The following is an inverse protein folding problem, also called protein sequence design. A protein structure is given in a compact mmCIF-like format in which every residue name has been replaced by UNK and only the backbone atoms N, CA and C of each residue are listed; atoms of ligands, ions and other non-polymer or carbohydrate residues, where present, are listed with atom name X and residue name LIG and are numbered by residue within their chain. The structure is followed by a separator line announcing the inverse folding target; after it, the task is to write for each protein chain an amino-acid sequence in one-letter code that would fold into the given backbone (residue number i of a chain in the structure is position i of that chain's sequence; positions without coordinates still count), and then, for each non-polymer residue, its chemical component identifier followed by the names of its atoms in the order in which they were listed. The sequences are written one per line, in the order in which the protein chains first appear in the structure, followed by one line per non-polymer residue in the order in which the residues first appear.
data_IF_697858613986
#
_entry.id   IF_697858613986
#
_cell.length_a   1.000
_cell.length_b   1.000
_cell.length_c   1.000
_cell.angle_alpha   90.00
_cell.angle_beta   90.00
_cell.angle_gamma   90.00
#
_symmetry.space_group_name_H-M   'P 1'
#
loop_
_entity.id
_entity.type
_entity.pdbx_description
1 polymer ?
#
# COMPACT_ATOMS: atom_id res chain seq x y z
N UNK A 1 11.17 -0.62 -25.39
CA UNK A 1 9.71 -0.17 -25.71
C UNK A 1 8.96 -0.86 -25.10
N UNK A 2 8.28 -0.33 -23.89
CA UNK A 2 6.55 -0.73 -23.02
C UNK A 2 5.73 -1.45 -23.69
N UNK A 3 5.28 -2.25 -23.62
CA UNK A 3 3.81 -2.54 -23.91
C UNK A 3 3.14 -2.20 -22.32
N UNK A 4 1.56 -2.51 -22.93
CA UNK A 4 1.10 -1.98 -21.30
C UNK A 4 -0.05 -3.01 -20.69
N UNK A 5 -0.04 -2.64 -19.29
CA UNK A 5 -1.22 -3.84 -18.90
C UNK A 5 -2.53 -2.57 -17.68
N UNK A 6 -3.48 -3.01 -17.46
CA UNK A 6 -4.58 -3.00 -16.82
C UNK A 6 -4.60 -3.27 -15.14
N UNK A 7 -4.79 -2.72 -14.41
CA UNK A 7 -5.34 -2.97 -12.85
C UNK A 7 -6.51 -2.82 -12.63
N UNK A 8 -7.58 -3.53 -12.07
CA UNK A 8 -8.86 -3.71 -11.65
C UNK A 8 -9.12 -3.46 -10.22
N UNK A 9 -9.93 -2.52 -9.77
CA UNK A 9 -10.35 -2.13 -9.09
C UNK A 9 -11.98 -2.54 -9.07
N UNK A 10 -12.99 -3.12 -8.17
CA UNK A 10 -14.25 -3.64 -8.60
C UNK A 10 -15.40 -1.93 -7.60
N UNK A 11 -16.13 -1.65 -8.08
CA UNK A 11 -17.52 -0.51 -7.56
C UNK A 11 -18.95 -0.66 -8.69
N UNK A 12 -19.97 -0.90 -7.41
CA UNK A 12 -21.50 -1.48 -8.26
C UNK A 12 -21.67 0.20 -8.24
N UNK A 13 -22.59 0.27 -9.51
CA UNK A 13 -23.26 1.74 -10.30
C UNK A 13 -24.26 2.38 -9.27
N UNK A 14 -24.43 3.49 -10.06
CA UNK A 14 -25.90 4.41 -10.75
C UNK A 14 -25.34 5.00 -11.93
N UNK A 15 -26.46 5.13 -12.57
CA UNK A 15 -26.64 4.88 -13.91
C UNK A 15 -26.36 6.39 -14.50
N UNK A 16 -24.99 6.40 -15.16
CA UNK A 16 -24.89 7.40 -16.18
C UNK A 16 -24.90 6.94 -17.42
N UNK A 17 -25.41 7.29 -18.89
CA UNK A 17 -25.02 7.08 -20.44
C UNK A 17 -23.83 6.89 -20.37
N UNK A 18 -23.45 5.11 -20.49
CA UNK A 18 -21.97 5.30 -20.60
C UNK A 18 -21.80 5.03 -21.64
N UNK A 19 -20.69 6.04 -22.27
CA UNK A 19 -20.12 6.23 -23.82
C UNK A 19 -19.02 4.75 -23.69
N UNK A 20 -19.60 3.44 -24.28
CA UNK A 20 -18.52 2.20 -24.52
C UNK A 20 -17.73 2.70 -25.40
N UNK A 21 -16.58 2.59 -24.86
CA UNK A 21 -15.04 3.11 -24.81
C UNK A 21 -14.25 1.83 -25.37
N UNK A 22 -14.83 1.40 -26.93
CA UNK A 22 -14.31 -0.16 -27.44
C UNK A 22 -12.77 0.02 -27.46
N UNK A 23 -12.28 0.82 -27.68
CA UNK A 23 -10.51 0.99 -27.56
C UNK A 23 -9.95 2.48 -27.04
N UNK A 24 -8.75 2.07 -26.71
CA UNK A 24 -8.03 3.44 -26.35
C UNK A 24 -6.61 3.20 -27.93
N UNK A 25 -6.33 4.32 -28.54
CA UNK A 25 -5.29 4.32 -28.93
C UNK A 25 -4.00 5.44 -28.72
N UNK A 26 -3.19 5.00 -27.37
CA UNK A 26 -2.27 6.14 -27.15
C UNK A 26 -1.00 6.47 -28.27
N UNK A 27 -1.34 7.49 -28.19
CA UNK A 27 0.34 8.12 -28.70
C UNK A 27 1.17 7.92 -28.20
N UNK A 28 1.76 7.04 -29.12
CA UNK A 28 3.22 6.67 -28.61
C UNK A 28 4.27 7.69 -28.35
N UNK A 29 4.53 9.01 -28.85
CA UNK A 29 5.10 9.98 -28.29
C UNK A 29 4.96 10.46 -26.94
N UNK A 30 3.16 10.53 -26.33
CA UNK A 30 2.53 11.12 -24.76
C UNK A 30 3.02 9.82 -24.80
N UNK A 31 2.93 8.22 -24.92
CA UNK A 31 3.18 7.34 -24.22
C UNK A 31 4.87 7.22 -23.55
N UNK A 32 5.91 7.33 -24.77
CA UNK A 32 7.05 7.50 -24.49
C UNK A 32 7.49 8.52 -23.69
N UNK A 33 6.50 9.18 -23.39
CA UNK A 33 7.22 10.86 -22.75
C UNK A 33 6.60 10.68 -21.06
N UNK A 34 5.87 9.48 -20.85
CA UNK A 34 5.66 8.70 -19.53
C UNK A 34 6.78 8.44 -18.99
N UNK A 35 7.68 8.95 -17.64
CA UNK A 35 8.48 8.15 -16.99
C UNK A 35 7.58 7.32 -16.33
N UNK A 36 6.40 7.74 -15.89
CA UNK A 36 5.51 6.98 -15.20
C UNK A 36 4.86 5.99 -15.42
N UNK A 37 5.12 4.86 -14.54
CA UNK A 37 5.63 2.95 -14.55
C UNK A 37 3.79 2.96 -14.24
N UNK A 38 2.86 3.91 -13.90
CA UNK A 38 1.85 3.49 -13.19
C UNK A 38 1.11 4.94 -13.85
N UNK A 39 -0.24 4.64 -13.98
CA UNK A 39 -0.55 5.86 -14.38
C UNK A 39 -2.61 5.68 -15.01
N UNK A 40 -3.03 6.66 -14.61
CA UNK A 40 -4.79 6.80 -14.88
C UNK A 40 -5.19 7.44 -16.49
N UNK A 41 -6.36 6.92 -16.73
CA UNK A 41 -7.00 7.81 -17.97
C UNK A 41 -8.06 8.59 -17.63
N UNK A 42 -8.20 9.87 -17.87
CA UNK A 42 -9.65 10.35 -16.87
C UNK A 42 -10.80 10.07 -17.15
N UNK A 43 -10.81 9.58 -18.31
CA UNK A 43 -12.22 8.72 -19.29
C UNK A 43 -12.42 7.58 -18.19
N UNK A 44 -11.17 6.81 -17.74
CA UNK A 44 -11.43 5.50 -16.92
C UNK A 44 -11.12 5.89 -15.68
N UNK A 45 -11.51 6.63 -14.44
CA UNK A 45 -11.20 6.62 -13.40
C UNK A 45 -10.70 5.44 -12.35
N UNK A 46 -11.41 4.53 -12.41
CA UNK A 46 -11.57 2.80 -12.07
C UNK A 46 -10.75 2.33 -12.28
N UNK A 47 -10.23 2.21 -13.23
CA UNK A 47 -9.16 1.87 -13.95
C UNK A 47 -7.65 1.98 -13.73
N UNK A 48 -6.66 1.36 -13.44
CA UNK A 48 -5.20 1.57 -13.41
C UNK A 48 -4.25 1.09 -14.74
N UNK A 49 -3.73 1.81 -15.06
CA UNK A 49 -2.18 1.47 -16.15
C UNK A 49 -1.09 1.63 -15.91
N UNK A 50 -0.54 -0.08 -16.11
CA UNK A 50 0.96 0.31 -15.85
C UNK A 50 1.27 -0.28 -16.91
N UNK A 51 2.52 0.23 -16.91
CA UNK A 51 3.91 -0.41 -18.17
C UNK A 51 4.14 -1.94 -17.83
N UNK A 52 4.45 -2.54 -19.38
CA UNK A 52 4.97 -3.99 -19.01
C UNK A 52 6.41 -4.11 -18.45
N UNK A 53 7.44 -2.97 -18.12
CA UNK A 53 8.58 -2.99 -17.21
C UNK A 53 7.85 -3.27 -16.00
N UNK A 54 7.33 -2.37 -15.55
CA UNK A 54 6.31 -2.60 -13.99
C UNK A 54 6.05 -4.00 -14.24
N UNK A 55 4.98 -4.55 -15.05
CA UNK A 55 4.49 -5.89 -14.85
C UNK A 55 5.67 -7.06 -14.48
N UNK A 56 6.69 -6.74 -15.40
CA UNK A 56 8.11 -7.84 -15.30
C UNK A 56 8.71 -7.20 -13.84
N UNK A 57 9.18 -6.53 -13.47
CA UNK A 57 9.49 -5.91 -12.28
C UNK A 57 8.15 -6.81 -11.08
N UNK A 58 7.39 -6.36 -11.14
CA UNK A 58 6.17 -6.78 -9.96
C UNK A 58 6.59 -8.85 -9.86
N UNK A 59 6.57 -9.10 -10.79
CA UNK A 59 7.18 -10.67 -11.30
C UNK A 59 8.20 -11.55 -10.98
N UNK A 60 9.42 -10.26 -11.07
CA UNK A 60 10.46 -10.95 -11.06
C UNK A 60 10.68 -10.69 -8.96
N UNK A 61 10.01 -10.07 -8.54
CA UNK A 61 9.97 -9.56 -7.01
C UNK A 61 8.92 -10.56 -6.71
N UNK A 62 8.32 -11.66 -7.26
CA UNK A 62 6.85 -12.23 -7.00
C UNK A 62 5.82 -11.37 -6.12
N UNK A 63 5.61 -10.20 -6.34
CA UNK A 63 4.30 -9.42 -5.78
C UNK A 63 3.51 -10.27 -6.75
N UNK A 64 2.67 -10.79 -5.26
CA UNK A 64 1.42 -10.99 -4.98
C UNK A 64 0.26 -10.48 -4.99
N UNK A 65 -1.31 -10.95 -5.99
CA UNK A 65 -2.20 -10.03 -5.27
C UNK A 65 -2.70 -9.40 -6.44
N UNK A 66 -2.21 -8.99 -7.71
CA UNK A 66 -1.98 -8.33 -8.92
C UNK A 66 -2.64 -9.23 -9.83
N UNK A 67 -3.26 -8.80 -10.69
CA UNK A 67 -4.27 -9.53 -11.69
C UNK A 67 -3.84 -8.18 -12.68
N UNK A 68 -3.19 -8.59 -13.93
CA UNK A 68 -2.31 -7.93 -14.68
C UNK A 68 -3.25 -8.28 -16.41
N UNK A 69 -3.79 -7.20 -17.19
CA UNK A 69 -4.95 -7.75 -18.13
C UNK A 69 -4.49 -7.15 -19.41
N UNK A 70 -3.55 -7.10 -20.36
CA UNK A 70 -3.05 -6.32 -21.73
C UNK A 70 -4.31 -5.58 -22.11
N UNK A 71 -3.71 -4.15 -22.00
CA UNK A 71 -4.31 -3.69 -22.15
C UNK A 71 -4.06 -2.78 -24.02
N UNK A 72 -3.09 -2.73 -24.07
CA UNK A 72 -2.39 -2.31 -25.61
C UNK A 72 -0.95 -2.70 -26.05
N UNK A 73 -0.83 -3.31 -26.99
CA UNK A 73 -1.99 -3.07 -27.65
C UNK A 73 -2.64 -4.31 -28.03
N UNK A 74 -3.49 -4.42 -28.20
CA UNK A 74 -4.72 -5.14 -28.48
C UNK A 74 -5.36 -5.46 -29.78
N UNK A 75 -5.24 -6.78 -30.21
CA UNK A 75 -5.68 -7.60 -31.33
C UNK A 75 -6.77 -6.83 -32.19
N UNK A 76 -7.04 -6.49 -33.36
CA UNK A 76 -8.33 -5.88 -33.84
C UNK A 76 -9.50 -7.12 -33.53
N UNK A 77 -10.77 -5.96 -33.42
CA UNK A 77 -11.99 -6.80 -33.11
C UNK A 77 -11.58 -7.78 -31.15
N UNK A 78 -11.04 -7.59 -30.63
CA UNK A 78 -10.97 -8.07 -29.39
C UNK A 78 -10.96 -7.07 -28.43
N UNK A 79 -12.01 -7.37 -27.40
CA UNK A 79 -12.39 -6.44 -26.23
C UNK A 79 -11.85 -6.43 -24.80
N UNK A 80 -10.53 -5.54 -24.59
CA UNK A 80 -9.49 -5.95 -23.62
C UNK A 80 -10.73 -6.02 -22.54
N UNK A 81 -11.69 -5.51 -22.43
CA UNK A 81 -12.61 -5.83 -20.78
C UNK A 81 -12.54 -6.78 -20.83
N UNK A 82 -13.37 -7.73 -21.88
CA UNK A 82 -13.76 -9.20 -22.06
C UNK A 82 -12.32 -10.19 -21.60
N UNK A 83 -11.24 -9.86 -21.74
CA UNK A 83 -10.25 -10.67 -21.55
C UNK A 83 -9.85 -10.69 -20.11
N UNK A 84 -10.35 -9.27 -19.27
CA UNK A 84 -10.42 -9.21 -18.05
C UNK A 84 -11.47 -10.37 -17.17
N UNK A 85 -13.27 -10.61 -17.99
CA UNK A 85 -13.89 -11.58 -16.89
C UNK A 85 -13.62 -12.76 -17.68
N UNK A 86 -12.89 -13.50 -18.53
CA UNK A 86 -12.02 -15.02 -18.73
C UNK A 86 -11.58 -15.46 -17.92
N UNK A 87 -10.13 -14.13 -17.27
CA UNK A 87 -9.65 -14.57 -16.22
C UNK A 87 -9.89 -14.85 -15.15
N UNK A 88 -10.81 -14.25 -14.45
CA UNK A 88 -11.70 -14.31 -13.48
C UNK A 88 -12.50 -15.50 -13.40
N UNK A 89 -13.70 -16.04 -14.16
CA UNK A 89 -13.65 -17.38 -14.21
C UNK A 89 -13.19 -18.72 -14.19
N UNK A 90 -11.91 -18.83 -14.72
CA UNK A 90 -10.91 -19.91 -14.63
C UNK A 90 -10.02 -19.87 -12.92
N UNK A 91 -10.09 -18.84 -12.53
CA UNK A 91 -9.38 -18.80 -10.94
C UNK A 91 -10.00 -18.55 -10.11
N UNK A 92 -10.44 -19.99 -9.88
CA UNK A 92 -11.33 -19.74 -8.30
C UNK A 92 -10.27 -19.28 -7.09
N UNK A 93 -10.13 -18.48 -7.15
CA UNK A 93 -9.60 -17.11 -5.98
C UNK A 93 -11.10 -16.29 -5.25
N UNK A 94 -10.75 -17.29 -3.61
CA UNK A 94 -11.89 -16.50 -3.09
C UNK A 94 -12.23 -14.77 -3.12
N UNK A 95 -13.27 -14.34 -2.96
CA UNK A 95 -13.51 -12.80 -3.49
C UNK A 95 -12.64 -11.97 -2.13
N UNK A 96 -11.71 -11.13 -2.33
CA UNK A 96 -11.27 -10.82 -0.92
C UNK A 96 -12.44 -9.46 -0.94
N UNK A 97 -12.94 -9.46 0.41
CA UNK A 97 -14.19 -8.51 0.75
C UNK A 97 -13.57 -7.23 0.50
N UNK A 98 -14.63 -6.07 0.33
CA UNK A 98 -14.19 -4.69 -0.15
C UNK A 98 -13.75 -3.83 1.02
N UNK A 99 -12.57 -3.03 0.74
CA UNK A 99 -12.00 -2.49 1.40
C UNK A 99 -12.49 -1.14 1.05
N UNK A 100 -13.11 -0.43 1.78
CA UNK A 100 -13.39 1.16 1.68
C UNK A 100 -11.91 2.40 1.92
N UNK A 101 -11.60 3.15 0.87
CA UNK A 101 -10.87 4.37 0.23
C UNK A 101 -11.30 5.35 1.64
N UNK A 102 -10.83 5.35 2.55
CA UNK A 102 -11.04 6.60 3.21
C UNK A 102 -9.95 7.34 3.06
N UNK A 103 -10.04 8.68 2.74
CA UNK A 103 -9.63 10.06 3.12
C UNK A 103 -9.45 10.54 3.74
N UNK A 104 -8.13 10.20 5.21
CA UNK A 104 -7.99 10.62 6.19
C UNK A 104 -7.05 12.13 6.22
N UNK A 105 -7.55 13.48 7.46
CA UNK A 105 -6.73 14.34 6.98
C UNK A 105 -5.31 13.72 8.23
N UNK A 106 -4.56 14.57 7.67
CA UNK A 106 -3.26 14.70 9.07
C UNK A 106 -3.45 16.28 9.47
N UNK A 107 -4.00 16.40 10.66
CA UNK A 107 -4.10 18.05 11.04
C UNK A 107 -3.16 17.90 11.55
N UNK A 108 -2.48 18.01 12.64
CA UNK A 108 -1.06 18.40 13.49
C UNK A 108 -0.17 17.25 13.61
N UNK A 109 1.21 17.96 13.45
CA UNK A 109 2.28 17.32 13.41
C UNK A 109 2.75 17.69 14.97
N UNK A 110 3.47 17.09 15.58
CA UNK A 110 4.10 16.83 16.82
C UNK A 110 5.46 15.70 16.64
N UNK A 111 7.18 16.11 16.88
CA UNK A 111 7.56 15.52 17.08
C UNK A 111 7.37 14.97 18.28
N UNK A 112 7.58 13.36 18.43
CA UNK A 112 7.80 12.64 19.59
C UNK A 112 9.06 13.32 20.78
N UNK A 113 8.26 13.71 22.01
CA UNK A 113 8.65 13.91 23.08
C UNK A 113 10.27 13.04 23.46
N UNK A 114 11.35 13.08 24.74
CA UNK A 114 11.88 12.33 24.44
C UNK A 114 11.72 10.90 25.86
N UNK A 115 10.20 11.06 26.08
CA UNK A 115 9.69 9.74 27.05
C UNK A 115 9.55 9.03 25.87
N UNK A 116 8.31 9.57 25.33
CA UNK A 116 7.34 8.14 24.07
C UNK A 116 8.47 7.88 22.61
N UNK A 117 10.09 9.00 22.59
CA UNK A 117 10.78 8.14 21.99
C UNK A 117 11.98 7.27 22.46
N UNK A 118 12.12 7.39 24.12
CA UNK A 118 12.69 6.24 24.77
C UNK A 118 11.81 5.14 24.76
N UNK A 119 10.45 4.81 25.02
CA UNK A 119 9.82 3.96 25.08
C UNK A 119 9.50 2.93 23.60
N UNK A 120 9.34 4.35 22.41
CA UNK A 120 9.30 3.64 21.55
C UNK A 120 10.81 2.74 20.98
N UNK A 121 12.05 3.30 21.54
CA UNK A 121 13.07 2.60 21.49
C UNK A 121 13.49 0.90 21.91
N UNK A 122 12.78 1.12 23.17
CA UNK A 122 12.31 -0.49 24.03
C UNK A 122 11.37 -0.92 23.44
N UNK A 123 10.67 -0.70 22.09
CA UNK A 123 9.63 -1.58 21.78
C UNK A 123 10.08 -1.78 20.63
N UNK A 124 11.11 -1.44 19.78
CA UNK A 124 12.30 -1.57 19.11
C UNK A 124 12.42 -2.48 19.30
N UNK A 125 13.76 -2.68 20.59
CA UNK A 125 14.68 -3.66 21.05
C UNK A 125 14.11 -4.53 21.20
N UNK A 126 12.88 -4.55 21.74
CA UNK A 126 12.06 -5.96 22.24
C UNK A 126 11.21 -6.74 21.31
N UNK A 127 10.83 -6.23 19.80
CA UNK A 127 10.56 -6.61 18.46
C UNK A 127 11.91 -7.03 18.13
N UNK A 128 13.10 -6.47 17.97
CA UNK A 128 14.29 -7.16 17.06
C UNK A 128 14.28 -8.50 17.98
N UNK A 129 14.33 -8.67 19.33
CA UNK A 129 14.77 -9.57 19.69
C UNK A 129 13.85 -10.82 19.40
N UNK A 130 12.40 -10.34 19.89
CA UNK A 130 11.29 -10.96 19.29
C UNK A 130 11.37 -12.29 18.40
N UNK A 131 11.78 -11.84 17.37
CA UNK A 131 11.83 -11.90 15.82
C UNK A 131 13.10 -12.76 15.78
N UNK A 132 14.13 -12.20 16.43
CA UNK A 132 15.59 -12.86 16.37
C UNK A 132 16.35 -11.81 15.50
N UNK A 133 16.31 -10.90 15.38
CA UNK A 133 16.73 -9.81 14.40
C UNK A 133 18.23 -9.91 15.00
N UNK A 134 19.44 -9.79 13.79
CA UNK A 134 20.66 -9.19 14.49
C UNK A 134 21.32 -7.72 14.42
N UNK A 135 21.53 -6.84 14.78
CA UNK A 135 21.84 -5.59 14.26
C UNK A 135 22.76 -5.68 12.80
N UNK A 136 22.56 -6.81 12.30
CA UNK A 136 23.88 -6.42 10.65
C UNK A 136 23.07 -6.86 9.69
N UNK A 137 21.29 -7.31 9.80
CA UNK A 137 20.58 -6.92 9.11
C UNK A 137 19.82 -6.27 8.56
N UNK A 138 19.65 -6.26 7.28
CA UNK A 138 19.02 -5.32 6.48
C UNK A 138 17.91 -4.75 6.74
N UNK A 139 17.55 -3.95 6.69
CA UNK A 139 15.90 -3.35 7.23
C UNK A 139 14.82 -4.32 6.15
N UNK A 140 14.97 -4.64 4.37
CA UNK A 140 13.89 -5.48 4.07
C UNK A 140 14.41 -6.59 4.87
N UNK A 141 15.47 -7.42 5.12
CA UNK A 141 15.41 -9.04 5.91
C UNK A 141 14.26 -8.82 7.23
N UNK A 142 14.60 -7.63 7.72
CA UNK A 142 13.40 -7.82 8.82
C UNK A 142 12.21 -7.58 8.68
N UNK A 143 11.63 -6.75 7.37
CA UNK A 143 10.14 -6.48 7.40
C UNK A 143 9.85 -7.67 7.12
N UNK A 144 10.20 -8.74 6.05
CA UNK A 144 10.01 -10.01 5.59
C UNK A 144 10.18 -11.22 7.06
N UNK A 145 10.93 -10.89 8.02
CA UNK A 145 10.24 -11.64 9.42
C UNK A 145 9.87 -11.12 10.24
N UNK A 146 8.98 -10.09 9.64
CA UNK A 146 8.27 -9.59 10.62
C UNK A 146 6.65 -10.15 9.80
N UNK A 147 6.85 -9.90 8.59
CA UNK A 147 5.32 -10.84 7.78
C UNK A 147 5.83 -12.35 7.65
N UNK A 148 6.71 -12.87 7.88
CA UNK A 148 6.87 -14.33 8.31
C UNK A 148 6.18 -14.35 9.73
N UNK A 149 6.34 -13.81 10.48
CA UNK A 149 6.26 -14.37 11.64
C UNK A 149 4.72 -14.09 11.74
N UNK A 150 4.11 -13.03 11.53
CA UNK A 150 2.48 -12.77 11.43
C UNK A 150 1.85 -13.85 10.58
N UNK A 151 2.18 -14.39 9.24
CA UNK A 151 1.90 -15.78 8.76
C UNK A 151 1.48 -16.54 9.09
N UNK A 152 2.64 -16.95 9.89
CA UNK A 152 2.75 -18.00 11.04
C UNK A 152 2.03 -18.37 12.57
N UNK A 153 1.65 -16.91 12.98
CA UNK A 153 1.47 -16.92 14.41
C UNK A 153 -0.44 -16.34 14.59
N UNK A 154 -0.82 -16.12 13.02
CA UNK A 154 -2.13 -15.46 12.66
C UNK A 154 -3.01 -16.44 13.60
N UNK A 155 -3.07 -17.73 13.29
CA UNK A 155 -4.19 -18.30 13.98
C UNK A 155 -4.29 -18.48 15.42
N UNK A 156 -3.04 -18.02 15.91
CA UNK A 156 -2.80 -18.36 17.49
C UNK A 156 -3.67 -17.02 18.47
N UNK A 157 -3.14 -15.71 17.53
CA UNK A 157 -3.55 -14.27 17.83
C UNK A 157 -4.71 -13.57 17.10
N UNK A 158 -6.09 -14.81 16.60
CA UNK A 158 -7.30 -14.59 16.76
C UNK A 158 -8.03 -15.43 17.73
N UNK A 159 -7.69 -15.77 18.55
CA UNK A 159 -8.78 -16.25 19.79
C UNK A 159 -9.08 -15.52 20.93
N UNK A 160 -10.62 -15.21 21.02
CA UNK A 160 -11.22 -14.14 21.69
C UNK A 160 -11.22 -14.12 23.12
N UNK A 161 -10.31 -14.43 23.69
CA UNK A 161 -10.16 -14.03 25.17
C UNK A 161 -9.36 -12.83 25.89
N UNK A 162 -10.21 -12.18 26.35
CA UNK A 162 -9.87 -10.69 27.19
C UNK A 162 -8.27 -10.30 27.20
N UNK A 163 -7.20 -11.75 27.61
CA UNK A 163 -5.79 -11.90 28.05
C UNK A 163 -5.22 -11.62 26.98
N UNK A 164 -5.70 -12.55 25.78
CA UNK A 164 -5.20 -12.59 24.38
C UNK A 164 -5.27 -10.92 23.89
N UNK A 165 -5.80 -9.90 24.34
CA UNK A 165 -5.86 -8.81 23.68
C UNK A 165 -4.71 -7.64 24.11
N UNK A 166 -3.95 -7.82 25.48
CA UNK A 166 -3.16 -7.49 25.64
C UNK A 166 -1.89 -7.19 25.30
N UNK A 167 -1.83 -8.85 24.73
CA UNK A 167 -0.20 -9.29 24.24
C UNK A 167 -0.73 -9.38 22.94
N UNK A 168 -1.82 -9.21 22.26
CA UNK A 168 -2.26 -9.02 20.87
C UNK A 168 -1.58 -7.11 20.58
N UNK A 169 -1.91 -6.53 21.71
CA UNK A 169 -1.74 -4.89 21.36
C UNK A 169 -0.38 -4.66 21.74
N UNK A 170 0.39 -5.66 23.00
CA UNK A 170 1.96 -5.46 22.72
C UNK A 170 2.27 -5.83 21.62
N UNK A 171 2.29 -6.99 20.90
CA UNK A 171 2.65 -7.72 19.62
C UNK A 171 2.58 -6.58 18.46
N UNK A 172 1.59 -6.02 18.76
CA UNK A 172 0.94 -5.21 17.40
C UNK A 172 2.39 -3.65 17.56
N UNK A 173 2.03 -3.49 19.19
CA UNK A 173 3.56 -2.36 19.16
C UNK A 173 4.53 -2.14 18.85
N UNK A 174 4.98 -3.59 19.51
CA UNK A 174 7.22 -3.87 19.43
C UNK A 174 6.82 -3.86 17.60
N UNK A 175 5.85 -5.12 17.23
CA UNK A 175 6.50 -5.30 15.74
C UNK A 175 6.18 -4.32 14.87
N UNK A 176 5.03 -3.08 15.07
CA UNK A 176 4.52 -1.66 14.14
C UNK A 176 5.90 -1.32 14.60
N UNK A 177 6.28 -1.15 15.86
CA UNK A 177 8.10 0.21 15.79
C UNK A 177 8.94 -0.69 14.92
N UNK A 178 9.18 -1.39 15.13
CA UNK A 178 9.88 -2.32 14.61
C UNK A 178 10.17 -2.15 12.81
N UNK A 179 8.95 -2.55 12.30
CA UNK A 179 8.60 -2.44 10.98
C UNK A 179 8.80 -0.56 10.73
N UNK A 180 8.50 0.55 11.55
CA UNK A 180 8.46 1.51 10.81
C UNK A 180 9.86 2.10 11.07
N UNK A 181 10.72 1.93 12.24
CA UNK A 181 12.05 1.71 12.42
C UNK A 181 13.22 1.87 11.03
N UNK A 182 12.47 0.77 10.19
CA UNK A 182 13.02 0.32 8.83
C UNK A 182 12.86 1.33 7.93
N UNK A 183 11.57 2.09 7.72
CA UNK A 183 11.61 2.83 7.34
C UNK A 183 12.13 4.50 7.37
N UNK A 184 12.55 4.21 8.67
CA UNK A 184 13.05 5.36 9.19
C UNK A 184 14.99 5.61 8.88
N UNK A 185 15.72 3.82 8.68
CA UNK A 185 16.62 3.59 8.55
C UNK A 185 16.85 3.87 6.90
N UNK A 186 15.97 3.16 6.37
CA UNK A 186 16.21 3.32 4.56
C UNK A 186 15.61 4.28 3.93
N UNK A 187 15.32 4.95 4.69
CA UNK A 187 15.02 6.48 3.54
C UNK A 187 14.74 7.50 4.27
N UNK A 188 15.87 8.11 5.54
CA UNK A 188 16.00 9.11 6.36
C UNK A 188 14.41 9.21 6.78
N UNK A 189 12.99 8.66 7.01
CA UNK A 189 11.99 9.31 7.45
C UNK A 189 12.30 8.83 8.79
N UNK A 190 10.98 10.07 9.81
CA UNK A 190 11.14 10.51 11.29
C UNK A 190 10.10 9.83 11.90
N UNK A 191 9.83 9.33 12.97
CA UNK A 191 8.53 9.31 13.93
C UNK A 191 7.83 10.50 14.15
N UNK A 192 6.22 10.86 14.36
CA UNK A 192 5.68 11.67 14.48
C UNK A 192 4.29 11.10 15.00
N UNK A 193 3.56 12.06 15.73
CA UNK A 193 2.66 12.24 16.78
C UNK A 193 1.40 12.59 15.38
N UNK A 194 0.97 12.10 15.36
CA UNK A 194 -0.44 13.07 14.09
C UNK A 194 -1.51 12.46 14.41
N UNK A 195 -2.70 13.76 14.57
CA UNK A 195 -4.26 13.26 14.81
C UNK A 195 -5.01 12.95 13.63
N UNK A 196 -5.36 11.91 13.48
CA UNK A 196 -6.13 11.67 12.30
C UNK A 196 -7.69 12.06 12.68
N UNK A 197 -8.29 12.50 11.60
CA UNK A 197 -9.98 13.23 11.65
C UNK A 197 -10.40 11.93 11.85
N UNK A 198 -10.39 10.80 11.60
CA UNK A 198 -10.90 9.68 11.25
C UNK A 198 -11.10 8.58 12.64
N UNK A 199 -9.93 8.85 13.38
CA UNK A 199 -9.59 8.19 14.89
C UNK A 199 -9.70 9.45 15.99
N UNK A 200 -10.21 8.92 17.02
CA UNK A 200 -10.63 9.83 18.31
C UNK A 200 -9.22 9.94 18.96
N UNK A 201 -8.10 10.97 18.91
CA UNK A 201 -6.71 10.99 19.49
C UNK A 201 -5.75 10.98 18.35
N UNK A 202 -4.71 10.89 19.18
CA UNK A 202 -3.38 11.18 18.24
C UNK A 202 -2.97 9.12 18.05
N UNK A 203 -1.91 9.66 17.17
CA UNK A 203 -1.13 7.81 16.38
C UNK A 203 0.18 8.27 16.02
N UNK A 204 0.77 7.23 16.57
CA UNK A 204 2.31 7.19 16.01
C UNK A 204 2.35 7.33 14.37
N UNK A 205 3.27 7.53 13.72
CA UNK A 205 3.59 7.72 12.21
C UNK A 205 4.78 7.68 12.08
N UNK A 206 5.17 7.44 10.94
CA UNK A 206 6.40 7.74 10.47
C UNK A 206 6.03 8.39 8.96
N UNK A 207 7.11 9.88 9.03
CA UNK A 207 6.62 10.51 8.29
C UNK A 207 7.84 10.89 7.28
N UNK A 208 8.35 11.18 6.27
CA UNK A 208 9.29 11.46 5.09
C UNK A 208 9.38 12.95 5.80
N UNK A 209 10.31 13.12 5.11
CA UNK A 209 11.21 14.59 5.29
C UNK A 209 10.30 15.56 4.76
N UNK A 210 9.62 16.02 3.76
CA UNK A 210 8.39 16.50 3.30
C UNK A 210 7.47 16.87 4.57
N UNK A 211 7.35 15.60 4.89
CA UNK A 211 6.29 15.39 5.78
C UNK A 211 4.86 15.30 4.79
N UNK A 212 5.09 15.49 3.81
CA UNK A 212 3.50 14.86 2.81
C UNK A 212 3.32 13.68 2.74
N UNK A 213 4.18 12.75 3.62
CA UNK A 213 3.41 11.33 3.59
C UNK A 213 3.46 10.51 4.96
N UNK A 214 2.39 10.25 5.61
CA UNK A 214 2.73 9.26 6.79
C UNK A 214 2.51 8.02 6.47
N UNK A 215 3.32 7.06 6.96
CA UNK A 215 2.97 5.71 7.14
C UNK A 215 2.28 5.49 8.53
N UNK A 216 1.52 4.50 8.94
CA UNK A 216 1.22 4.09 10.31
C UNK A 216 1.23 2.55 10.41
N UNK A 217 2.41 2.55 11.32
CA UNK A 217 2.87 0.91 11.14
C UNK A 217 1.88 0.17 12.26
N UNK A 218 1.67 0.74 13.39
CA UNK A 218 0.60 0.03 14.18
C UNK A 218 -0.56 -0.05 13.77
N UNK A 219 -1.35 0.85 13.04
CA UNK A 219 -2.83 0.51 12.57
C UNK A 219 -2.70 -0.58 11.65
N UNK A 220 -1.59 -0.52 10.68
CA UNK A 220 -1.50 -1.41 9.86
C UNK A 220 -1.42 -2.82 10.39
N UNK A 221 -0.58 -3.26 11.37
CA UNK A 221 -0.22 -4.23 11.82
C UNK A 221 -1.65 -4.59 12.63
N UNK A 222 -2.32 -3.91 13.18
CA UNK A 222 -3.66 -4.37 13.93
C UNK A 222 -4.62 -4.85 12.50
N UNK A 223 -4.34 -4.02 11.71
CA UNK A 223 -5.68 -4.11 10.44
C UNK A 223 -5.31 -5.72 9.82
N UNK A 224 -4.04 -6.24 10.03
CA UNK A 224 -3.66 -7.33 9.55
C UNK A 224 -3.97 -8.88 10.31
N UNK A 225 -3.90 -8.50 11.75
CA UNK A 225 -4.80 -8.79 12.66
C UNK A 225 -6.19 -9.41 12.51
N UNK A 226 -6.69 -8.52 12.18
CA UNK A 226 -8.18 -8.01 12.26
C UNK A 226 -8.92 -9.13 10.81
N UNK A 227 -8.11 -8.60 9.74
CA UNK A 227 -8.30 -8.85 8.34
C UNK A 227 -7.70 -9.65 7.24
N UNK A 228 -7.12 -11.11 8.09
CA UNK A 228 -6.02 -11.38 7.57
C UNK A 228 -5.97 -11.88 5.62
N UNK A 229 -6.74 -12.06 5.54
CA UNK A 229 -6.70 -12.07 3.69
C UNK A 229 -5.92 -10.69 3.03
N UNK A 230 -5.19 -9.67 3.78
CA UNK A 230 -4.90 -8.39 3.62
C UNK A 230 -3.36 -9.05 3.31
N UNK A 231 -2.69 -10.48 3.32
CA UNK A 231 -1.51 -10.89 3.77
C UNK A 231 0.17 -9.89 3.07
N UNK A 232 -0.26 -9.05 1.75
CA UNK A 232 1.01 -9.05 1.07
C UNK A 232 1.33 -7.83 1.12
N UNK A 233 1.08 -7.07 2.23
CA UNK A 233 0.94 -5.77 2.04
C UNK A 233 2.42 -4.80 2.41
N UNK A 234 3.02 -5.35 3.20
CA UNK A 234 4.43 -4.29 4.28
C UNK A 234 4.90 -5.06 3.56
N UNK A 235 5.96 -6.07 2.86
CA UNK A 235 6.83 -6.06 1.55
C UNK A 235 6.21 -5.06 0.38
N UNK A 236 5.47 -4.82 -0.05
CA UNK A 236 4.69 -3.99 -1.33
C UNK A 236 4.81 -2.81 -0.99
N UNK A 237 4.48 -2.57 0.47
CA UNK A 237 4.42 -0.62 0.61
C UNK A 237 6.04 -0.53 0.68
N UNK A 238 6.71 -1.38 1.17
CA UNK A 238 8.52 -1.18 1.33
C UNK A 238 8.80 -1.13 -0.22
N UNK A 239 8.85 -1.73 -1.27
CA UNK A 239 9.62 -1.95 -2.44
C UNK A 239 8.77 -0.81 -3.23
N UNK A 240 7.56 -0.43 -3.16
CA UNK A 240 6.99 1.11 -3.78
C UNK A 240 7.58 2.32 -3.21
N UNK A 241 8.13 2.34 -2.12
CA UNK A 241 9.05 3.50 -1.35
C UNK A 241 10.50 3.27 -1.77
N UNK A 242 10.45 2.19 -1.95
CA UNK A 242 12.54 1.72 -2.15
C UNK A 242 12.46 2.02 -4.18
N UNK A 243 11.35 1.60 -5.11
CA UNK A 243 11.32 2.02 -6.40
C UNK A 243 11.47 3.51 -6.79
N UNK A 244 11.35 4.60 -6.01
CA UNK A 244 11.38 5.72 -5.93
C UNK A 244 10.47 6.64 -7.29
N UNK A 245 9.32 5.38 -7.25
CA UNK A 245 8.03 5.75 -8.55
C UNK A 245 7.00 6.61 -7.29
N UNK A 246 7.23 6.89 -5.92
CA UNK A 246 6.88 7.64 -5.34
C UNK A 246 7.12 9.70 -5.81
N UNK A 247 8.06 9.67 -5.94
CA UNK A 247 9.05 11.05 -6.25
C UNK A 247 8.51 11.59 -7.40
N UNK A 248 8.27 10.92 -8.54
CA UNK A 248 7.93 11.43 -10.04
C UNK A 248 6.58 11.54 -10.23
N UNK A 249 5.75 10.95 -10.00
CA UNK A 249 4.07 10.69 -9.87
C UNK A 249 3.42 12.20 -9.14
N UNK A 250 3.81 12.74 -8.52
CA UNK A 250 3.10 13.39 -7.76
C UNK A 250 3.61 15.34 -8.01
N UNK A 251 4.40 15.51 -8.95
CA UNK A 251 4.72 16.44 -9.61
C UNK A 251 3.91 17.35 -10.90
N UNK A 252 3.38 16.67 -10.93
CA UNK A 252 2.49 16.82 -12.48
C UNK A 252 0.51 16.22 -12.39
N UNK A 253 0.40 17.65 -11.43
CA UNK A 253 -1.35 18.14 -12.20
C UNK A 253 -1.90 16.92 -12.13
N UNK A 254 -2.91 16.36 -11.58
CA UNK A 254 -4.07 15.21 -11.36
C UNK A 254 -4.89 15.08 -9.90
N UNK A 255 -5.79 15.64 -9.81
CA UNK A 255 -6.72 15.16 -8.69
C UNK A 255 -7.27 13.70 -8.59
N UNK A 256 -6.29 12.70 -9.07
CA UNK A 256 -7.01 11.68 -9.31
C UNK A 256 -5.56 10.60 -9.06
N UNK A 257 -4.82 10.50 -8.17
CA UNK A 257 -2.93 10.10 -8.20
C UNK A 257 -2.98 9.22 -6.63
N UNK A 258 -2.40 7.98 -6.72
CA UNK A 258 -2.40 7.36 -6.08
C UNK A 258 -3.00 7.03 -4.45
N UNK A 259 -3.70 7.73 -4.02
CA UNK A 259 -4.73 7.41 -3.36
C UNK A 259 -5.69 6.38 -2.82
N UNK A 260 -5.87 6.46 -4.32
CA UNK A 260 -6.80 4.99 -4.51
C UNK A 260 -6.18 4.10 -4.60
N UNK A 261 -5.03 3.76 -4.67
CA UNK A 261 -3.95 2.51 -4.95
C UNK A 261 -3.59 2.28 -3.83
N UNK A 262 -3.51 3.59 -2.50
CA UNK A 262 -3.41 3.16 -1.04
C UNK A 262 -4.43 2.99 -0.14
N UNK A 263 -5.44 3.61 -1.05
CA UNK A 263 -6.88 3.27 -0.29
C UNK A 263 -7.30 1.50 -0.45
N UNK A 264 -6.40 0.83 -1.06
CA UNK A 264 -6.09 -0.36 -0.65
C UNK A 264 -4.72 -1.02 0.70
N UNK A 265 -4.19 -0.04 1.04
CA UNK A 265 -3.29 0.03 1.72
C UNK A 265 -3.35 1.12 2.34
N UNK A 266 -4.37 0.88 3.34
CA UNK A 266 -4.61 1.80 4.14
C UNK A 266 -3.49 2.34 5.42
N UNK A 267 -2.37 2.18 5.69
CA UNK A 267 -1.26 2.58 5.81
C UNK A 267 -0.47 3.95 5.84
N UNK A 268 -0.63 4.64 4.40
CA UNK A 268 0.05 5.74 3.48
C UNK A 268 -0.70 6.77 3.47
N UNK A 269 -0.42 7.94 4.12
CA UNK A 269 -1.75 8.86 4.16
C UNK A 269 -0.98 10.09 3.68
N UNK A 270 -1.06 11.26 2.58
CA UNK A 270 -0.80 12.60 2.26
C UNK A 270 -1.84 13.35 3.08
N UNK A 271 -1.26 14.66 3.56
CA UNK A 271 -2.24 15.48 4.12
C UNK A 271 -2.76 16.30 3.23
N UNK A 272 -4.09 16.85 4.40
CA UNK A 272 -5.07 17.98 3.31
C UNK A 272 -4.48 19.17 3.17
N UNK A 273 -4.30 19.63 1.63
CA UNK A 273 -4.26 20.61 0.67
C UNK A 273 -4.78 21.66 1.50
N UNK A 274 -6.38 21.29 2.36
CA UNK A 274 -7.35 22.61 2.72
C UNK A 274 -7.60 23.85 1.85
N UNK A 275 -7.83 23.17 0.34
CA UNK A 275 -8.50 24.03 -0.46
C UNK A 275 -10.06 23.88 -1.06
#
# INVERSE_FOLDING_TARGET
MGKLCNLKRSLDSAQTEVLAIEHFVLDEEKAASFSAAIFRIAELPAEVFVTEEFVERAFAFQLNGFDFVKAWPVEPGVIWRQNSLRTNSDRKRPAIPGGTVSNYVINAREPLDEELLSQLNESIAEGASFIRCAKSDRPMDIVVRIEGWLVENRSTLTLNNETDEEERDAIVTMLGALYGKQFCESFGWTWSIVDRSDIEGSTLAIQDPSGDYGIFPLLHLEQLFVHPSSSPKLQLCFDMVQMNSYAQHVTRNTNGSFVDLIGALHAIVPPDDGK
#
